data_IF_255323941985
#
_entry.id   IF_255323941985
#
_cell.length_a   1.000
_cell.length_b   1.000
_cell.length_c   1.000
_cell.angle_alpha   90.00
_cell.angle_beta   90.00
_cell.angle_gamma   90.00
#
_symmetry.space_group_name_H-M   'P 1'
#
loop_
_entity.id
_entity.type
_entity.pdbx_description
1 polymer ?
#
# COMPACT_ATOMS: atom_id res chain seq x y z
N UNK A 1 46.37 16.99 24.40
CA UNK A 1 44.87 16.16 24.78
C UNK A 1 43.82 16.96 24.29
N UNK A 2 43.95 17.28 23.03
CA UNK A 2 42.27 17.51 22.48
C UNK A 2 41.85 16.67 21.14
N UNK A 3 42.13 15.57 21.33
CA UNK A 3 41.69 14.87 20.29
C UNK A 3 40.89 13.39 20.83
N UNK A 4 41.02 13.02 22.28
CA UNK A 4 40.15 11.77 22.57
C UNK A 4 38.88 12.13 23.24
N UNK A 5 38.30 13.25 23.31
CA UNK A 5 36.73 13.48 23.68
C UNK A 5 36.21 13.61 22.42
N UNK A 6 36.28 14.01 21.22
CA UNK A 6 35.53 13.93 19.97
C UNK A 6 35.00 12.66 19.36
N UNK A 7 35.96 11.75 19.77
CA UNK A 7 35.39 9.92 19.10
C UNK A 7 34.41 9.09 20.40
N UNK A 8 34.43 9.75 21.46
CA UNK A 8 33.15 9.23 22.64
C UNK A 8 32.05 10.06 22.07
N UNK A 9 31.83 11.21 21.66
CA UNK A 9 30.68 11.54 21.30
C UNK A 9 29.85 11.29 19.88
N UNK A 10 30.52 10.72 18.71
CA UNK A 10 29.91 10.27 18.12
C UNK A 10 29.22 8.43 18.09
N UNK A 11 30.26 7.80 19.00
CA UNK A 11 29.47 6.33 19.51
C UNK A 11 28.35 6.95 20.38
N UNK A 12 27.96 7.76 20.67
CA UNK A 12 26.62 7.79 21.92
C UNK A 12 25.80 8.87 21.06
N UNK A 13 25.89 8.97 20.47
CA UNK A 13 24.80 9.87 18.97
C UNK A 13 24.06 8.40 18.60
N UNK A 14 24.79 8.27 17.83
CA UNK A 14 24.69 6.48 16.93
C UNK A 14 24.16 5.23 17.53
N UNK A 15 24.93 5.07 19.00
CA UNK A 15 23.78 4.45 19.74
C UNK A 15 22.46 4.81 20.47
N UNK A 16 22.34 5.68 20.48
CA UNK A 16 20.89 6.45 20.75
C UNK A 16 19.62 6.65 19.48
N UNK A 17 20.31 6.83 18.50
CA UNK A 17 19.57 6.73 17.11
C UNK A 17 18.88 5.52 16.70
N UNK A 18 19.30 4.30 17.27
CA UNK A 18 18.41 2.66 17.11
C UNK A 18 17.53 2.48 18.46
N UNK A 19 17.76 3.35 19.60
CA UNK A 19 16.67 3.37 20.36
C UNK A 19 15.00 4.10 20.52
N UNK A 20 14.79 5.13 19.50
CA UNK A 20 14.14 5.81 19.16
C UNK A 20 12.89 5.82 18.11
N UNK A 21 13.31 4.68 17.16
CA UNK A 21 12.48 3.76 16.25
C UNK A 21 11.60 2.97 17.38
N UNK A 22 10.74 3.00 17.66
CA UNK A 22 9.78 2.09 18.42
C UNK A 22 9.36 1.07 17.24
N UNK A 23 10.10 0.16 17.13
CA UNK A 23 9.76 -1.02 16.97
C UNK A 23 8.16 -1.00 17.51
N UNK A 24 7.04 -0.78 16.25
CA UNK A 24 5.95 -0.96 16.81
C UNK A 24 5.55 -2.28 17.13
N UNK A 25 5.61 -2.43 18.59
CA UNK A 25 4.87 -3.96 18.86
C UNK A 25 3.76 -4.47 18.43
N UNK A 26 3.84 -4.78 17.58
CA UNK A 26 2.24 -5.55 17.45
C UNK A 26 1.71 -6.07 18.67
N UNK A 27 0.87 -5.22 19.06
CA UNK A 27 -0.08 -5.65 20.08
C UNK A 27 -0.69 -5.55 18.91
N UNK A 28 -0.79 -7.19 18.26
CA UNK A 28 -2.35 -7.56 18.19
C UNK A 28 -2.78 -7.56 19.35
N UNK A 29 -3.75 -6.43 19.50
CA UNK A 29 -5.04 -6.48 20.64
C UNK A 29 -5.74 -6.70 19.59
N UNK A 30 -6.19 -8.04 20.29
CA UNK A 30 -7.57 -8.59 19.27
C UNK A 30 -8.47 -7.90 19.54
N UNK A 31 -8.79 -6.98 19.14
CA UNK A 31 -9.97 -5.94 19.26
C UNK A 31 -11.17 -6.80 18.62
N UNK A 32 -11.82 -7.26 19.39
CA UNK A 32 -13.39 -7.79 19.56
C UNK A 32 -14.41 -6.97 18.90
N UNK A 33 -13.83 -6.37 18.14
CA UNK A 33 -14.71 -5.72 17.52
C UNK A 33 -16.25 -6.12 17.33
N UNK A 34 -17.13 -5.39 17.90
CA UNK A 34 -18.40 -5.80 18.00
C UNK A 34 -18.98 -5.42 16.59
N UNK A 35 -19.01 -6.73 15.79
CA UNK A 35 -19.40 -6.58 13.76
C UNK A 35 -20.20 -5.47 13.77
N UNK A 36 -20.00 -4.34 13.04
CA UNK A 36 -21.06 -3.11 13.13
C UNK A 36 -21.48 -3.51 11.75
N UNK A 37 -22.23 -4.78 11.57
CA UNK A 37 -22.87 -5.37 10.48
C UNK A 37 -24.26 -4.53 10.30
N UNK A 38 -24.19 -3.62 9.73
CA UNK A 38 -25.18 -3.05 8.90
C UNK A 38 -25.18 -3.59 6.99
N UNK A 39 -25.88 -3.91 6.86
CA UNK A 39 -26.75 -5.19 5.49
C UNK A 39 -26.02 -3.91 4.74
N UNK A 40 -26.20 -2.73 4.47
CA UNK A 40 -25.97 -2.00 3.25
C UNK A 40 -24.76 -1.52 3.61
N UNK A 41 -24.42 -0.67 4.64
CA UNK A 41 -22.54 -0.51 4.41
C UNK A 41 -21.62 -1.68 3.86
N UNK A 42 -22.23 -2.82 4.27
CA UNK A 42 -21.57 -3.84 4.41
C UNK A 42 -21.50 -4.30 2.77
N UNK A 43 -22.57 -3.95 1.52
CA UNK A 43 -22.85 -4.49 0.42
C UNK A 43 -22.37 -3.49 -0.05
N UNK A 44 -22.40 -2.09 0.25
CA UNK A 44 -21.59 -0.79 -0.38
C UNK A 44 -20.05 -0.99 -0.92
N UNK A 45 -19.49 -1.50 0.56
CA UNK A 45 -18.06 -2.05 0.82
C UNK A 45 -17.52 -2.86 0.06
N UNK A 46 -18.49 -4.05 -0.19
CA UNK A 46 -18.05 -5.28 -1.07
C UNK A 46 -18.01 -4.63 -2.67
N UNK A 47 -19.21 -4.09 -2.97
CA UNK A 47 -18.60 -3.05 -4.27
C UNK A 47 -17.83 -2.58 -5.25
N UNK A 48 -17.48 -1.50 -3.60
CA UNK A 48 -15.72 -0.79 -3.89
C UNK A 48 -15.00 -2.20 -4.26
N UNK A 49 -15.15 -3.03 -3.51
CA UNK A 49 -13.56 -3.72 -3.67
C UNK A 49 -13.73 -4.97 -4.09
N UNK A 50 -15.22 -5.06 -4.99
CA UNK A 50 -15.31 -5.87 -6.56
C UNK A 50 -14.62 -5.10 -7.47
N UNK A 51 -14.95 -3.76 -7.42
CA UNK A 51 -14.69 -2.83 -8.58
C UNK A 51 -13.26 -2.61 -8.74
N UNK A 52 -12.50 -2.64 -7.15
CA UNK A 52 -10.79 -2.36 -7.03
C UNK A 52 -10.33 -3.73 -7.62
N UNK A 53 -11.17 -4.90 -7.26
CA UNK A 53 -10.70 -6.47 -7.57
C UNK A 53 -10.84 -6.38 -9.40
N UNK A 54 -11.85 -5.92 -9.80
CA UNK A 54 -11.61 -5.32 -11.36
C UNK A 54 -10.36 -4.10 -11.83
N UNK A 55 -10.66 -3.40 -11.57
CA UNK A 55 -8.91 -2.78 -11.26
C UNK A 55 -7.77 -3.60 -11.96
N UNK A 56 -7.43 -4.30 -10.40
CA UNK A 56 -6.12 -4.92 -10.24
C UNK A 56 -6.39 -5.61 -11.42
N UNK A 57 -7.36 -6.46 -11.56
CA UNK A 57 -6.92 -7.33 -12.92
C UNK A 57 -7.09 -7.54 -14.15
N UNK A 58 -7.72 -5.85 -14.53
CA UNK A 58 -7.38 -5.21 -15.57
C UNK A 58 -5.67 -4.70 -16.04
N UNK A 59 -4.88 -4.07 -14.97
CA UNK A 59 -3.76 -3.91 -14.71
C UNK A 59 -2.81 -4.80 -14.68
N UNK A 60 -3.38 -6.51 -14.23
CA UNK A 60 -2.58 -7.11 -14.45
C UNK A 60 -2.58 -8.25 -15.91
N UNK A 61 -3.76 -8.13 -16.37
CA UNK A 61 -3.88 -8.01 -17.79
C UNK A 61 -3.20 -7.01 -19.20
N UNK A 62 -3.26 -6.16 -18.41
CA UNK A 62 -2.67 -4.89 -19.28
C UNK A 62 -0.85 -5.18 -19.27
N UNK A 63 -0.50 -5.68 -18.34
CA UNK A 63 0.92 -6.27 -17.73
C UNK A 63 0.84 -7.25 -18.23
N UNK A 64 0.49 -8.61 -18.68
CA UNK A 64 0.75 -9.93 -19.06
C UNK A 64 1.16 -9.90 -20.50
N UNK A 65 0.32 -9.16 -21.24
CA UNK A 65 0.67 -8.46 -22.13
C UNK A 65 1.65 -8.32 -22.86
N UNK A 66 2.46 -7.44 -22.68
CA UNK A 66 3.70 -6.55 -23.42
C UNK A 66 4.61 -6.34 -21.78
N UNK A 67 5.25 -7.56 -21.08
CA UNK A 67 6.30 -6.74 -20.19
C UNK A 67 6.90 -6.28 -20.56
N UNK A 68 6.89 -4.51 -19.86
CA UNK A 68 8.03 -3.92 -19.92
C UNK A 68 8.09 -2.74 -18.70
N UNK A 69 9.44 -2.43 -17.89
CA UNK A 69 9.03 -1.66 -17.28
C UNK A 69 8.17 -0.03 -16.85
N UNK A 70 8.17 0.36 -18.43
CA UNK A 70 7.19 1.38 -18.85
C UNK A 70 5.59 1.10 -19.10
N UNK A 71 5.25 0.05 -19.40
CA UNK A 71 4.00 -0.84 -19.48
C UNK A 71 3.57 -1.17 -18.48
N UNK A 72 4.40 -1.34 -17.27
CA UNK A 72 4.22 -1.59 -15.95
C UNK A 72 3.29 -0.41 -15.43
N UNK A 73 4.13 0.56 -15.29
CA UNK A 73 3.93 1.91 -14.58
C UNK A 73 2.79 2.69 -15.23
N UNK A 74 2.89 2.41 -16.59
CA UNK A 74 1.08 2.64 -17.31
C UNK A 74 -0.01 1.87 -16.61
N UNK A 75 0.34 0.93 -16.70
CA UNK A 75 -0.83 -0.36 -16.29
C UNK A 75 -0.97 0.28 -14.81
N UNK A 76 0.01 0.60 -13.74
CA UNK A 76 -0.45 0.55 -12.34
C UNK A 76 -0.76 2.67 -12.30
N UNK A 77 -0.43 3.50 -13.25
CA UNK A 77 -1.10 4.75 -13.14
C UNK A 77 -2.88 4.67 -13.82
N UNK A 78 -2.94 3.88 -14.98
CA UNK A 78 -4.31 3.84 -14.85
C UNK A 78 -4.57 2.98 -13.60
N UNK A 79 -4.82 1.86 -13.37
CA UNK A 79 -5.09 1.23 -11.91
C UNK A 79 -5.53 2.37 -10.81
N UNK A 80 -4.46 3.21 -10.48
CA UNK A 80 -4.69 4.14 -9.53
C UNK A 80 -6.14 5.11 -10.10
N UNK A 81 -5.87 5.83 -11.28
CA UNK A 81 -6.53 6.90 -12.01
C UNK A 81 -7.79 6.16 -11.57
N UNK A 82 -8.22 5.32 -11.86
CA UNK A 82 -9.33 4.20 -12.07
C UNK A 82 -10.21 3.93 -10.58
N UNK A 83 -9.09 3.40 -9.96
CA UNK A 83 -9.80 3.39 -7.97
C UNK A 83 -10.22 4.61 -7.65
N UNK A 84 -9.26 5.53 -7.97
CA UNK A 84 -9.51 6.81 -7.32
C UNK A 84 -10.94 7.31 -7.68
N UNK A 85 -11.53 7.10 -8.80
CA UNK A 85 -12.79 7.55 -9.23
C UNK A 85 -13.94 6.29 -8.34
N UNK A 86 -13.69 5.73 -8.12
CA UNK A 86 -14.62 4.73 -7.08
C UNK A 86 -15.26 5.42 -6.00
N UNK A 87 -16.54 5.90 -6.52
CA UNK A 87 -17.69 7.15 -5.61
C UNK A 87 -17.52 6.25 -4.17
N UNK A 88 -17.01 6.94 -3.18
CA UNK A 88 -16.36 6.05 -1.64
C UNK A 88 -17.53 7.06 -1.03
N UNK A 89 -17.69 8.29 -1.35
CA UNK A 89 -18.48 9.24 -0.22
C UNK A 89 -19.65 9.05 0.44
N UNK A 90 -20.43 8.20 0.61
CA UNK A 90 -21.23 7.60 1.37
C UNK A 90 -21.06 6.55 2.38
N UNK A 91 -19.93 6.18 2.17
CA UNK A 91 -18.98 4.90 3.01
C UNK A 91 -18.45 5.47 4.67
N UNK A 92 -18.32 4.80 5.62
CA UNK A 92 -17.76 5.34 7.32
C UNK A 92 -16.35 5.91 6.71
N UNK A 93 -16.56 7.49 7.79
CA UNK A 93 -15.18 7.34 7.63
C UNK A 93 -13.93 6.92 8.08
N UNK A 94 -13.85 5.98 8.90
CA UNK A 94 -13.17 4.78 9.00
C UNK A 94 -12.49 3.69 7.99
N UNK A 95 -13.56 3.21 7.17
CA UNK A 95 -12.93 2.31 5.67
C UNK A 95 -12.40 3.57 4.58
N UNK A 96 -13.59 5.21 4.34
CA UNK A 96 -12.68 5.59 4.04
C UNK A 96 -11.29 6.46 4.09
N UNK A 97 -11.15 6.67 5.56
CA UNK A 97 -9.78 6.51 5.47
C UNK A 97 -8.59 5.50 5.24
N UNK A 98 -8.53 4.36 5.55
CA UNK A 98 -8.04 3.16 5.07
C UNK A 98 -7.68 2.84 3.54
N UNK A 99 -9.20 2.91 2.85
CA UNK A 99 -9.06 3.27 1.39
C UNK A 99 -8.14 4.11 0.35
N UNK A 100 -8.02 5.45 1.64
CA UNK A 100 -7.27 6.16 0.79
C UNK A 100 -5.58 6.07 1.21
N UNK A 101 -5.50 5.83 2.48
CA UNK A 101 -4.20 5.18 2.69
C UNK A 101 -3.60 4.26 1.43
N UNK A 102 -4.71 3.04 1.23
CA UNK A 102 -4.25 1.96 0.61
C UNK A 102 -3.89 3.20 -1.35
N UNK A 103 -4.55 3.78 -1.70
CA UNK A 103 -4.84 4.53 -2.85
C UNK A 103 -3.08 5.61 -2.30
N UNK A 104 -2.88 6.17 -1.41
CA UNK A 104 -1.72 6.78 -1.37
C UNK A 104 -0.70 5.51 -1.69
N UNK A 105 -0.52 4.88 -1.17
CA UNK A 105 0.57 3.27 -1.30
C UNK A 105 0.63 3.18 -2.71
N UNK A 106 -0.47 3.21 -3.63
CA UNK A 106 -0.30 2.79 -4.85
C UNK A 106 -0.12 4.23 -5.68
N UNK A 107 -0.45 5.21 -5.10
CA UNK A 107 0.12 6.72 -6.17
C UNK A 107 1.73 6.84 -5.96
N UNK A 108 1.94 6.38 -4.85
CA UNK A 108 3.73 6.14 -4.37
C UNK A 108 4.26 5.04 -5.50
N UNK A 109 3.68 3.88 -5.35
CA UNK A 109 4.66 2.88 -6.60
C UNK A 109 4.27 3.62 -8.04
N UNK A 110 3.02 4.11 -8.44
CA UNK A 110 3.42 4.67 -9.97
C UNK A 110 4.02 6.21 -9.77
N UNK A 111 4.19 6.93 -8.47
CA UNK A 111 4.97 8.40 -8.80
C UNK A 111 6.82 7.60 -8.88
N UNK A 112 6.90 6.53 -8.56
CA UNK A 112 8.30 5.90 -8.28
C UNK A 112 8.30 5.25 -9.37
N UNK A 113 7.31 4.93 -10.07
CA UNK A 113 8.05 4.07 -11.93
C UNK A 113 8.02 5.06 -12.82
N UNK A 114 7.19 6.11 -12.55
CA UNK A 114 7.27 7.33 -13.40
C UNK A 114 8.70 7.98 -13.73
N UNK A 115 9.17 8.06 -12.17
CA UNK A 115 10.22 8.55 -11.86
C UNK A 115 11.62 7.65 -12.53
N UNK A 116 11.59 6.49 -12.06
CA UNK A 116 12.30 5.52 -12.50
C UNK A 116 12.76 5.01 -14.24
N UNK A 117 11.26 5.45 -14.62
CA UNK A 117 11.43 5.42 -16.23
C UNK A 117 11.89 6.96 -16.93
N UNK A 118 12.31 8.02 -16.22
CA UNK A 118 12.82 8.98 -16.87
C UNK A 118 14.07 9.13 -16.57
N UNK A 119 14.48 8.25 -16.20
CA UNK A 119 16.60 7.75 -16.41
C UNK A 119 16.34 6.79 -17.61
N UNK A 120 16.42 7.09 -19.11
CA UNK A 120 16.69 6.45 -20.15
C UNK A 120 17.95 5.14 -19.65
N UNK A 121 18.63 5.12 -18.62
CA UNK A 121 19.71 4.13 -17.99
C UNK A 121 19.06 3.42 -17.23
N UNK A 122 19.04 2.25 -18.21
CA UNK A 122 18.70 0.97 -18.09
C UNK A 122 18.95 0.22 -16.31
N UNK A 123 17.75 0.63 -15.82
CA UNK A 123 17.39 -0.50 -14.91
C UNK A 123 17.26 -1.61 -15.73
N UNK A 124 17.93 -2.52 -14.77
CA UNK A 124 18.22 -4.22 -15.33
C UNK A 124 16.56 -4.56 -14.67
N UNK A 125 16.36 -5.73 -15.52
CA UNK A 125 14.48 -6.09 -15.50
C UNK A 125 14.78 -6.87 -13.40
N UNK A 126 15.97 -7.47 -13.19
CA UNK A 126 16.13 -7.64 -11.68
C UNK A 126 16.35 -6.88 -10.64
N UNK A 127 17.05 -5.42 -10.99
CA UNK A 127 17.06 -4.42 -9.95
C UNK A 127 15.34 -3.87 -10.31
N UNK A 128 14.46 -3.76 -11.01
CA UNK A 128 12.85 -3.75 -11.35
C UNK A 128 12.57 -4.38 -10.60
N UNK A 129 12.74 -5.46 -10.40
CA UNK A 129 11.84 -7.11 -9.55
C UNK A 129 12.45 -6.53 -8.30
N UNK A 130 13.43 -6.25 -7.95
CA UNK A 130 13.90 -6.19 -6.50
C UNK A 130 13.55 -4.97 -5.77
N UNK A 131 13.43 -4.00 -6.65
CA UNK A 131 13.00 -2.93 -6.04
C UNK A 131 11.12 -2.96 -6.02
N UNK A 132 10.75 -2.92 -6.95
CA UNK A 132 9.45 -3.60 -6.79
C UNK A 132 8.86 -4.29 -5.97
N UNK A 133 9.38 -5.28 -5.35
CA UNK A 133 9.17 -6.48 -4.35
C UNK A 133 9.16 -5.32 -2.70
N UNK A 134 9.95 -4.68 -2.74
CA UNK A 134 10.11 -3.54 -1.54
C UNK A 134 8.92 -2.91 -0.83
N UNK A 135 8.29 -2.00 -2.19
CA UNK A 135 7.22 -1.19 -2.17
C UNK A 135 5.76 -1.77 -2.39
N UNK A 136 5.85 -3.31 -2.66
CA UNK A 136 4.79 -4.11 -2.39
C UNK A 136 4.77 -4.06 -0.68
N UNK A 137 5.32 -4.02 -0.14
CA UNK A 137 5.02 -4.67 1.10
C UNK A 137 4.18 -3.47 1.56
N UNK A 138 4.17 -2.22 1.50
CA UNK A 138 2.90 -1.06 1.96
C UNK A 138 1.63 -1.01 1.29
N UNK A 139 1.98 -1.30 0.03
CA UNK A 139 0.47 -1.68 -1.04
C UNK A 139 -0.11 -3.03 0.06
N UNK A 140 0.81 -3.73 0.39
CA UNK A 140 0.19 -5.39 1.05
C UNK A 140 -0.48 -4.68 2.84
N UNK A 141 0.29 -4.23 3.02
CA UNK A 141 -0.23 -3.82 4.59
C UNK A 141 -1.57 -2.51 4.27
N UNK A 142 -1.31 -1.73 4.01
CA UNK A 142 -3.03 -1.17 3.22
C UNK A 142 -3.79 -1.83 2.93
N UNK A 143 -3.68 -2.71 2.15
CA UNK A 143 -4.52 -3.82 1.45
C UNK A 143 -5.37 -4.23 2.46
N UNK A 144 -4.58 -5.29 4.06
CA UNK A 144 -4.84 -5.83 4.72
C UNK A 144 -5.80 -5.06 6.07
N UNK A 145 -5.40 -3.54 6.33
CA UNK A 145 -6.31 -1.99 6.57
C UNK A 145 -7.53 -2.23 6.28
N UNK A 146 -7.65 -1.78 4.91
CA UNK A 146 -9.18 -2.10 4.22
C UNK A 146 -9.73 -3.24 3.93
N UNK A 147 -9.17 -4.56 4.32
CA UNK A 147 -9.85 -5.88 4.55
C UNK A 147 -10.45 -5.97 5.76
N UNK A 148 -9.87 -5.44 6.90
CA UNK A 148 -9.93 -5.58 8.51
C UNK A 148 -11.09 -4.71 8.48
N UNK A 149 -11.03 -3.55 8.18
CA UNK A 149 -12.40 -2.68 8.32
C UNK A 149 -13.83 -3.25 7.59
N UNK A 150 -13.38 -3.43 6.58
CA UNK A 150 -14.36 -4.13 5.54
C UNK A 150 -14.92 -5.26 6.34
N UNK A 151 -13.90 -6.22 6.91
CA UNK A 151 -15.08 -7.28 7.94
C UNK A 151 -15.73 -7.10 8.99
N UNK A 152 -15.24 -6.07 9.50
CA UNK A 152 -16.18 -4.94 10.42
C UNK A 152 -17.04 -4.79 10.62
N UNK A 153 -17.51 -4.01 9.00
CA UNK A 153 -18.93 -3.77 8.36
C UNK A 153 -19.72 -4.83 7.91
N UNK A 154 -18.86 -6.07 7.43
CA UNK A 154 -19.70 -7.54 7.16
C UNK A 154 -19.62 -7.19 5.89
N UNK A 155 -18.82 -6.78 5.02
CA UNK A 155 -18.24 -6.76 3.63
C UNK A 155 -18.14 -8.70 3.63
N UNK A 156 -18.50 -9.07 1.94
CA UNK A 156 -18.12 -9.95 1.48
C UNK A 156 -16.63 -9.32 0.57
N UNK A 157 -15.98 -10.34 1.06
CA UNK A 157 -14.25 -10.03 0.43
C UNK A 157 -14.34 -10.74 -0.60
N UNK A 158 -13.49 -10.59 -2.04
CA UNK A 158 -13.18 -11.15 -2.79
C UNK A 158 -12.53 -12.32 -2.87
N UNK A 159 -12.47 -13.60 -3.01
CA UNK A 159 -11.70 -14.47 -2.87
C UNK A 159 -10.39 -14.32 -2.94
N UNK A 160 -9.64 -13.70 -4.03
CA UNK A 160 -8.36 -13.10 -4.02
C UNK A 160 -7.80 -12.27 -3.81
N UNK A 161 -8.21 -11.68 -2.29
CA UNK A 161 -8.02 -10.48 -1.64
C UNK A 161 -7.07 -10.85 -0.77
N UNK A 162 -6.44 -11.88 -0.32
CA UNK A 162 -5.62 -12.30 0.38
C UNK A 162 -4.16 -12.97 0.15
#
# INVERSE_FOLDING_TARGET
MKYITAAFAFAVTFGFSVLVIGIPQENYAIRFFAIRADNETGRQISFLLQRDDDNGREMDANFKFAPSPARFAEAVNQYVNDSEKIDDANLPLDFRNVWLEHLKAWRAQADFLKQSNLSDEKITEAEFLQTYRYQNAEIRRTWFDVLDVARDYGAVIPRNAY
#
